data_IF_503771047518
#
_entry.id   IF_503771047518
#
_cell.length_a   1.000
_cell.length_b   1.000
_cell.length_c   1.000
_cell.angle_alpha   90.00
_cell.angle_beta   90.00
_cell.angle_gamma   90.00
#
_symmetry.space_group_name_H-M   'P 1'
#
loop_
_entity.id
_entity.type
_entity.pdbx_description
1 polymer ?
#
# COMPACT_ATOMS: atom_id res chain seq x y z
N UNK A 1 40.64 21.13 59.60
CA UNK A 1 39.93 21.76 58.49
C UNK A 1 39.39 20.87 57.49
N UNK A 2 40.45 19.72 56.81
CA UNK A 2 40.21 19.07 56.17
C UNK A 2 38.58 18.46 56.20
N UNK A 3 37.90 18.10 57.15
CA UNK A 3 36.77 17.38 57.27
C UNK A 3 35.52 17.90 56.65
N UNK A 4 35.71 19.85 56.93
CA UNK A 4 34.87 20.68 56.42
C UNK A 4 34.78 20.54 55.02
N UNK A 5 35.76 20.95 54.36
CA UNK A 5 36.08 20.98 52.85
C UNK A 5 35.37 19.64 51.99
N UNK A 6 35.73 18.47 52.57
CA UNK A 6 35.14 17.15 51.88
C UNK A 6 33.38 17.28 52.49
N UNK A 7 33.12 17.24 53.48
CA UNK A 7 31.54 17.56 53.66
C UNK A 7 31.26 18.64 52.21
N UNK A 8 31.44 20.24 52.00
CA UNK A 8 31.10 21.11 51.60
C UNK A 8 31.24 20.48 50.32
N UNK A 9 32.28 19.31 49.58
CA UNK A 9 32.00 18.98 48.08
C UNK A 9 30.94 17.97 48.29
N UNK A 10 30.96 17.20 49.52
CA UNK A 10 29.76 16.29 48.96
C UNK A 10 28.27 17.11 49.11
N UNK A 11 28.17 17.76 49.43
CA UNK A 11 26.73 18.56 49.12
C UNK A 11 26.58 19.36 48.09
N UNK A 12 28.03 20.20 47.60
CA UNK A 12 27.87 20.42 46.45
C UNK A 12 27.26 19.78 44.95
N UNK A 13 28.36 17.95 44.90
CA UNK A 13 28.39 17.15 44.00
C UNK A 13 26.46 16.87 44.29
N UNK A 14 26.03 16.61 45.71
CA UNK A 14 24.88 16.14 45.90
C UNK A 14 23.92 16.85 44.84
N UNK A 15 23.93 18.40 45.24
CA UNK A 15 22.61 19.78 44.37
C UNK A 15 23.21 19.52 43.18
N UNK A 16 24.62 19.83 42.34
CA UNK A 16 24.93 19.44 41.04
C UNK A 16 24.20 18.56 40.53
N UNK A 17 24.28 17.41 41.26
CA UNK A 17 23.85 15.91 40.30
C UNK A 17 22.36 15.92 40.67
N UNK A 18 21.65 16.54 41.55
CA UNK A 18 20.16 16.54 41.84
C UNK A 18 19.74 17.16 40.46
N UNK A 19 20.28 18.55 40.61
CA UNK A 19 20.08 19.09 39.32
C UNK A 19 20.45 19.06 37.92
N UNK A 20 21.08 18.32 37.77
CA UNK A 20 21.31 17.83 36.45
C UNK A 20 20.69 16.57 36.09
N UNK A 21 19.92 15.76 37.13
CA UNK A 21 19.02 14.50 37.24
C UNK A 21 17.71 15.24 36.65
N UNK A 22 17.01 16.48 37.42
CA UNK A 22 16.25 17.02 37.06
C UNK A 22 16.10 17.74 36.05
N UNK A 23 17.12 17.78 35.08
CA UNK A 23 16.81 18.86 33.60
C UNK A 23 16.96 17.25 32.42
N UNK A 24 16.98 16.10 32.67
CA UNK A 24 17.10 14.82 31.79
C UNK A 24 15.85 14.73 31.32
N UNK A 25 14.79 14.58 32.20
CA UNK A 25 13.12 15.07 31.70
C UNK A 25 12.91 15.79 30.95
N UNK A 26 13.21 16.91 31.48
CA UNK A 26 13.05 18.05 30.18
C UNK A 26 13.55 18.42 28.92
N UNK A 27 14.85 17.93 29.17
CA UNK A 27 15.68 17.28 27.50
C UNK A 27 15.09 16.37 26.53
N UNK A 28 14.89 15.44 27.34
CA UNK A 28 14.36 14.20 26.54
C UNK A 28 12.39 13.94 26.44
N UNK A 29 12.12 14.93 26.47
CA UNK A 29 10.73 15.11 26.77
C UNK A 29 10.34 15.49 25.54
N UNK A 30 10.94 16.13 24.34
CA UNK A 30 11.05 16.80 23.26
C UNK A 30 11.22 15.25 22.38
N UNK A 31 12.60 14.45 22.55
CA UNK A 31 12.67 13.73 21.64
C UNK A 31 11.85 12.41 22.00
N UNK A 32 11.09 12.28 23.04
CA UNK A 32 9.99 10.68 23.32
C UNK A 32 8.61 11.55 22.48
N UNK A 33 8.53 12.91 22.49
CA UNK A 33 6.97 13.71 22.13
C UNK A 33 7.55 13.35 20.01
N UNK A 34 8.36 13.67 19.62
CA UNK A 34 9.01 13.37 18.26
C UNK A 34 8.70 12.20 17.61
N UNK A 35 8.25 10.38 18.48
CA UNK A 35 7.99 9.53 18.30
C UNK A 35 6.62 9.49 18.17
N UNK A 36 5.56 10.11 18.52
CA UNK A 36 4.40 10.41 18.12
C UNK A 36 4.40 11.02 16.55
N UNK A 37 3.33 10.38 16.09
CA UNK A 37 2.95 10.23 14.57
C UNK A 37 2.59 11.81 14.72
N UNK A 38 2.76 12.77 13.50
CA UNK A 38 2.15 14.08 13.70
C UNK A 38 0.78 13.66 13.53
N UNK A 39 -0.04 14.97 13.32
CA UNK A 39 -1.48 14.83 12.66
C UNK A 39 -1.48 14.56 11.52
N UNK A 40 -0.41 15.23 10.28
CA UNK A 40 -0.22 15.05 8.96
C UNK A 40 -0.04 13.60 8.89
N UNK A 41 0.96 12.66 9.55
CA UNK A 41 0.97 11.30 9.30
C UNK A 41 -0.28 10.74 9.81
N UNK A 42 -0.84 10.99 10.57
CA UNK A 42 -2.22 9.97 11.53
C UNK A 42 -2.99 10.16 10.15
N UNK A 43 -3.54 11.84 9.38
CA UNK A 43 -4.37 11.43 8.07
C UNK A 43 -3.98 11.25 7.32
N UNK A 44 -3.07 11.15 6.98
CA UNK A 44 -2.32 9.72 6.11
C UNK A 44 -2.45 8.42 5.88
N UNK A 45 -2.38 7.78 7.30
CA UNK A 45 -3.67 6.57 7.35
C UNK A 45 -4.61 6.58 7.40
N UNK A 46 -5.62 7.86 7.43
CA UNK A 46 -6.78 7.61 7.65
C UNK A 46 -7.54 6.89 6.67
N UNK A 47 -8.71 6.02 6.75
CA UNK A 47 -9.53 5.30 5.61
C UNK A 47 -10.09 6.49 4.15
N UNK A 48 -9.74 5.80 3.04
CA UNK A 48 -10.49 6.86 2.20
C UNK A 48 -11.66 5.89 1.80
N UNK A 49 -12.65 6.64 1.61
CA UNK A 49 -13.98 6.58 1.05
C UNK A 49 -14.68 6.94 -0.08
N UNK A 50 -15.07 6.14 -0.88
CA UNK A 50 -15.34 6.74 -2.51
C UNK A 50 -16.79 6.28 -2.92
N UNK A 51 -17.86 6.81 -3.30
CA UNK A 51 -18.99 6.62 -4.16
C UNK A 51 -18.39 6.01 -5.55
N UNK A 52 -18.08 4.60 -5.65
CA UNK A 52 -18.50 4.09 -6.89
C UNK A 52 -19.96 3.98 -7.74
N UNK A 53 -21.19 4.21 -7.54
CA UNK A 53 -21.85 4.16 -8.04
C UNK A 53 -21.79 4.42 -9.60
N UNK A 54 -20.95 5.60 -9.60
CA UNK A 54 -21.25 6.82 -10.68
C UNK A 54 -20.28 5.89 -11.95
N UNK A 55 -19.44 5.11 -11.47
CA UNK A 55 -18.28 4.53 -12.16
C UNK A 55 -19.03 3.49 -13.31
N UNK A 56 -18.29 3.76 -14.70
CA UNK A 56 -18.96 3.18 -15.95
C UNK A 56 -18.52 1.48 -16.14
N UNK A 57 -18.77 0.77 -16.45
CA UNK A 57 -17.78 -0.48 -16.75
C UNK A 57 -17.04 -0.26 -17.78
N UNK A 58 -15.69 -0.82 -17.75
CA UNK A 58 -14.70 -0.74 -17.72
C UNK A 58 -13.71 0.19 -17.26
N UNK A 59 -14.15 1.70 -17.08
CA UNK A 59 -13.54 2.41 -15.98
C UNK A 59 -12.65 2.22 -15.21
N UNK A 60 -11.37 2.67 -15.47
CA UNK A 60 -10.54 2.88 -14.27
C UNK A 60 -10.24 4.21 -13.44
N UNK A 61 -10.74 4.16 -12.06
CA UNK A 61 -10.28 5.99 -11.30
C UNK A 61 -8.93 5.04 -10.88
N UNK A 62 -8.41 6.25 -10.00
CA UNK A 62 -7.10 6.76 -9.45
C UNK A 62 -7.37 7.19 -8.14
N UNK A 63 -7.31 7.01 -6.56
CA UNK A 63 -7.17 7.55 -5.32
C UNK A 63 -6.15 7.72 -4.74
N UNK A 64 -5.28 8.69 -3.96
CA UNK A 64 -4.53 8.81 -3.19
C UNK A 64 -4.88 7.97 -1.91
N UNK A 65 -4.11 6.76 -1.52
CA UNK A 65 -3.84 6.45 -0.33
C UNK A 65 -2.50 6.24 0.08
N UNK A 66 -2.46 6.69 1.44
CA UNK A 66 -0.74 6.57 2.34
C UNK A 66 0.41 7.28 1.37
N UNK A 67 -0.31 7.89 0.53
CA UNK A 67 0.43 8.98 -0.76
C UNK A 67 0.60 8.02 -1.43
N UNK A 68 0.81 6.95 -1.67
CA UNK A 68 0.43 5.94 -3.03
C UNK A 68 -0.82 5.76 -3.45
N UNK A 69 -0.86 5.72 -5.18
CA UNK A 69 -1.65 5.52 -5.83
C UNK A 69 -2.65 4.36 -5.59
N UNK A 70 -4.28 4.17 -5.78
CA UNK A 70 -4.73 2.83 -5.04
C UNK A 70 -5.64 2.85 -6.60
N UNK A 71 -5.58 1.88 -7.66
CA UNK A 71 -6.42 1.97 -8.71
C UNK A 71 -7.59 0.94 -8.39
N UNK A 72 -8.89 1.43 -9.23
CA UNK A 72 -10.38 1.05 -8.87
C UNK A 72 -10.68 0.65 -9.99
N UNK A 73 -11.01 -0.81 -10.66
CA UNK A 73 -11.46 -0.52 -11.63
C UNK A 73 -12.79 -2.09 -11.77
N UNK A 74 -14.11 -0.95 -12.49
CA UNK A 74 -15.17 -1.61 -12.67
C UNK A 74 -15.23 -2.53 -13.76
N UNK A 75 -15.00 -3.53 -13.61
CA UNK A 75 -14.55 -4.75 -14.47
C UNK A 75 -16.09 -4.80 -15.48
N UNK A 76 -15.87 -5.24 -17.19
CA UNK A 76 -16.90 -5.65 -17.79
C UNK A 76 -17.20 -7.19 -17.94
N UNK A 77 -18.01 -7.94 -18.55
CA UNK A 77 -18.17 -9.54 -18.20
C UNK A 77 -16.77 -9.96 -19.42
N UNK A 78 -16.41 -9.15 -20.68
CA UNK A 78 -15.69 -9.19 -21.73
C UNK A 78 -13.97 -9.04 -21.09
N UNK A 79 -13.51 -8.01 -20.00
CA UNK A 79 -12.50 -7.85 -19.54
C UNK A 79 -12.18 -8.89 -18.25
N UNK A 80 -13.55 -9.55 -17.30
CA UNK A 80 -13.43 -10.79 -16.58
C UNK A 80 -13.04 -12.13 -17.62
N UNK A 81 -13.68 -12.28 -18.76
CA UNK A 81 -13.24 -13.57 -19.36
C UNK A 81 -12.03 -13.21 -20.13
N UNK A 82 -11.22 -12.23 -20.06
CA UNK A 82 -9.87 -12.20 -20.74
C UNK A 82 -8.93 -12.74 -19.55
N UNK A 83 -9.74 -12.88 -18.48
CA UNK A 83 -8.66 -13.79 -16.86
C UNK A 83 -8.53 -15.18 -17.64
N UNK A 84 -8.86 -15.64 -18.61
CA UNK A 84 -8.59 -17.01 -19.06
C UNK A 84 -7.66 -17.04 -19.93
N UNK A 85 -7.65 -16.07 -20.70
CA UNK A 85 -6.58 -15.89 -21.81
C UNK A 85 -4.86 -15.36 -21.17
N UNK A 86 -4.87 -14.93 -19.98
CA UNK A 86 -3.96 -14.48 -19.48
C UNK A 86 -3.39 -15.56 -18.36
N UNK A 87 -4.14 -16.50 -17.75
CA UNK A 87 -3.51 -17.80 -16.87
C UNK A 87 -2.37 -18.32 -16.57
N UNK A 88 -2.10 -18.82 -18.64
CA UNK A 88 -0.95 -19.41 -18.71
C UNK A 88 0.25 -18.48 -18.84
N UNK A 89 0.07 -17.57 -18.83
CA UNK A 89 1.48 -16.15 -19.27
C UNK A 89 1.47 -15.92 -17.31
N UNK A 90 0.90 -16.28 -16.53
CA UNK A 90 0.85 -15.43 -15.41
C UNK A 90 2.06 -16.46 -14.36
N UNK A 91 3.05 -15.86 -13.16
CA UNK A 91 3.73 -16.13 -12.89
C UNK A 91 2.68 -16.95 -11.37
N UNK A 92 2.22 -15.90 -10.81
CA UNK A 92 1.61 -16.04 -9.65
C UNK A 92 -0.19 -16.52 -9.96
N UNK A 93 -0.38 -16.95 -10.36
CA UNK A 93 -2.02 -17.13 -10.55
C UNK A 93 -3.25 -16.98 -9.54
N UNK A 94 -3.07 -17.53 -8.25
CA UNK A 94 -3.06 -17.54 -7.44
C UNK A 94 -3.16 -16.94 -6.12
N UNK A 95 -2.05 -15.86 -6.36
CA UNK A 95 -1.50 -15.03 -5.02
C UNK A 95 -0.93 -15.72 -4.27
N UNK A 96 -0.03 -16.61 -3.88
CA UNK A 96 0.18 -17.82 -3.37
C UNK A 96 1.57 -16.79 -3.12
N UNK A 97 2.50 -15.90 -3.98
CA UNK A 97 3.65 -15.26 -2.98
C UNK A 97 3.49 -14.21 -1.96
N UNK A 98 2.39 -13.63 -1.96
CA UNK A 98 2.05 -12.52 -1.26
C UNK A 98 0.56 -12.65 -0.33
N UNK A 99 0.99 -12.19 0.74
CA UNK A 99 -0.46 -12.48 1.91
C UNK A 99 -1.16 -11.52 1.00
N UNK A 100 -2.38 -12.09 0.33
CA UNK A 100 -3.88 -11.19 0.31
C UNK A 100 -4.81 -11.21 1.18
N UNK A 101 -5.38 -9.80 1.41
CA UNK A 101 -6.25 -10.21 2.15
C UNK A 101 -7.50 -10.75 1.41
N UNK A 102 -8.19 -10.39 0.13
CA UNK A 102 -9.07 -11.58 -0.63
C UNK A 102 -8.92 -12.53 -1.04
N UNK A 103 -7.78 -13.40 -1.07
CA UNK A 103 -7.41 -14.63 -1.80
C UNK A 103 -8.80 -15.98 -2.10
N UNK A 104 -8.87 -15.87 -3.04
CA UNK A 104 -9.86 -17.17 -3.77
C UNK A 104 -11.18 -16.64 -3.60
N UNK A 105 -11.60 -15.42 -2.97
CA UNK A 105 -12.79 -14.93 -2.81
C UNK A 105 -13.60 -14.88 -4.24
N UNK A 106 -13.12 -13.97 -4.91
CA UNK A 106 -13.40 -13.65 -6.20
C UNK A 106 -12.45 -13.41 -7.04
N UNK A 107 -12.36 -13.95 -8.50
CA UNK A 107 -11.37 -13.29 -9.85
C UNK A 107 -10.64 -12.37 -9.75
N UNK A 108 -11.48 -11.55 -9.02
CA UNK A 108 -11.35 -10.02 -9.25
C UNK A 108 -10.30 -9.50 -7.88
N UNK A 109 -9.88 -10.31 -7.11
CA UNK A 109 -9.23 -10.21 -6.21
C UNK A 109 -9.59 -9.20 -4.91
N UNK A 110 -11.20 -8.89 -4.87
CA UNK A 110 -11.81 -8.26 -3.73
C UNK A 110 -12.52 -8.71 -3.49
N UNK A 111 -13.07 -7.90 -2.49
CA UNK A 111 -14.58 -8.43 -2.02
C UNK A 111 -15.53 -7.99 -2.79
N UNK A 112 -15.64 -7.50 -3.95
CA UNK A 112 -16.70 -7.46 -5.02
C UNK A 112 -16.48 -8.71 -6.29
N UNK A 113 -17.52 -9.17 -6.81
CA UNK A 113 -17.22 -9.12 -8.37
C UNK A 113 -17.33 -8.94 -9.21
N UNK A 114 -17.42 -7.60 -9.02
CA UNK A 114 -17.53 -6.43 -10.26
C UNK A 114 -16.48 -5.45 -10.44
N UNK A 115 -15.39 -5.40 -9.17
CA UNK A 115 -14.47 -4.22 -8.87
C UNK A 115 -13.27 -5.12 -8.32
N UNK A 116 -11.86 -4.42 -8.71
CA UNK A 116 -10.66 -4.75 -8.72
C UNK A 116 -10.51 -3.30 -7.48
N UNK A 117 -9.43 -3.60 -6.56
CA UNK A 117 -8.77 -2.83 -5.71
C UNK A 117 -7.58 -2.66 -5.64
N UNK A 118 -6.37 -2.07 -6.44
CA UNK A 118 -5.41 -2.50 -6.41
C UNK A 118 -4.35 -1.38 -6.11
N UNK A 119 -3.20 -1.78 -5.67
CA UNK A 119 -1.56 -0.59 -5.69
C UNK A 119 -1.37 -0.64 -7.04
N UNK A 120 -1.34 0.93 -6.66
CA UNK A 120 -0.83 1.16 -8.33
C UNK A 120 0.50 1.64 -8.22
N UNK A 121 0.84 0.74 -7.57
CA UNK A 121 2.37 0.54 -7.31
C UNK A 121 3.51 -0.40 -7.69
N UNK A 122 4.25 -0.38 -9.42
CA UNK A 122 4.96 -1.65 -9.80
C UNK A 122 5.52 -2.32 -8.73
N UNK A 123 5.55 -3.62 -8.33
CA UNK A 123 6.51 -4.38 -7.46
C UNK A 123 7.60 -4.68 -7.78
N UNK A 124 8.04 -4.10 -8.83
CA UNK A 124 9.56 -4.06 -9.00
C UNK A 124 10.34 -2.88 -8.64
N UNK A 125 10.11 -1.97 -8.63
CA UNK A 125 10.53 -0.56 -8.22
C UNK A 125 10.08 0.47 -7.93
N UNK A 126 8.69 0.81 -8.07
CA UNK A 126 7.64 1.87 -7.52
C UNK A 126 7.16 2.78 -8.91
N UNK A 127 7.07 1.82 -9.93
CA UNK A 127 7.11 2.87 -10.77
C UNK A 127 5.38 3.16 -10.92
N UNK A 128 4.33 3.74 -11.21
CA UNK A 128 3.26 3.38 -11.71
C UNK A 128 2.77 2.54 -13.23
N UNK A 129 2.44 1.48 -13.00
CA UNK A 129 2.24 0.75 -14.55
C UNK A 129 0.91 1.68 -15.02
N UNK A 130 0.88 1.74 -16.63
CA UNK A 130 -0.04 2.18 -17.19
C UNK A 130 -1.47 1.02 -17.50
N UNK A 131 -2.86 1.26 -17.50
CA UNK A 131 -3.87 0.46 -17.88
C UNK A 131 -4.23 0.55 -19.42
N UNK A 132 -4.29 -0.64 -20.21
CA UNK A 132 -4.48 -1.21 -21.06
C UNK A 132 -5.67 -1.89 -21.38
N UNK A 133 -6.45 -1.79 -21.06
CA UNK A 133 -7.97 -2.80 -20.95
C UNK A 133 -7.66 -3.82 -22.17
N UNK A 134 -7.57 -3.62 -23.61
CA UNK A 134 -7.80 -3.83 -24.74
C UNK A 134 -7.00 -4.91 -25.15
N UNK A 135 -7.93 -6.09 -25.54
CA UNK A 135 -7.14 -7.70 -25.53
C UNK A 135 -6.93 -7.26 -27.22
N UNK A 136 -5.69 -6.61 -27.69
CA UNK A 136 -5.35 -6.58 -29.10
C UNK A 136 -3.82 -6.40 -28.69
N UNK A 137 -3.20 -7.36 -29.74
CA UNK A 137 -1.69 -7.23 -30.21
C UNK A 137 -0.78 -5.73 -29.77
N UNK A 138 0.22 -5.43 -29.02
CA UNK A 138 0.84 -4.70 -28.80
C UNK A 138 2.12 -4.51 -28.54
N UNK A 139 3.03 -3.83 -28.94
CA UNK A 139 4.63 -3.54 -29.76
C UNK A 139 5.17 -4.46 -28.04
N UNK A 140 4.90 -5.15 -27.02
CA UNK A 140 5.62 -5.48 -26.08
C UNK A 140 5.53 -6.66 -25.72
N UNK A 141 4.07 -7.38 -26.30
CA UNK A 141 2.88 -8.47 -25.82
C UNK A 141 2.44 -8.84 -27.20
N UNK A 142 2.36 -10.09 -28.36
CA UNK A 142 1.61 -10.03 -29.22
C UNK A 142 0.48 -10.78 -28.77
N UNK A 143 0.45 -11.01 -27.80
CA UNK A 143 -0.65 -12.11 -27.65
C UNK A 143 -1.69 -11.49 -26.05
N UNK A 144 -1.19 -9.77 -25.78
CA UNK A 144 -1.96 -9.00 -24.96
C UNK A 144 -3.28 -9.50 -24.60
N UNK A 145 -3.62 -9.58 -23.62
CA UNK A 145 -5.33 -9.72 -22.98
C UNK A 145 -5.94 -8.92 -22.20
N UNK A 146 -5.24 -7.52 -22.27
CA UNK A 146 -5.76 -6.64 -21.50
C UNK A 146 -4.93 -6.36 -19.84
N UNK A 147 -4.74 -5.43 -19.42
CA UNK A 147 -4.26 -4.99 -17.98
C UNK A 147 -2.71 -4.32 -17.95
N UNK A 148 -1.78 -4.30 -17.19
CA UNK A 148 -1.25 -3.06 -16.94
C UNK A 148 0.57 -4.03 -17.63
N UNK A 149 0.80 -2.36 -18.02
CA UNK A 149 2.28 -2.36 -18.36
C UNK A 149 3.04 -1.47 -17.33
N UNK A 150 4.08 -1.44 -17.13
CA UNK A 150 5.28 -0.91 -16.44
C UNK A 150 6.11 -0.34 -17.33
N UNK A 151 5.98 1.25 -17.62
CA UNK A 151 6.76 1.42 -18.40
C UNK A 151 8.54 1.81 -18.53
N UNK A 152 8.84 1.90 -17.07
CA UNK A 152 10.17 1.97 -16.33
C UNK A 152 10.84 0.91 -17.10
N UNK A 153 10.62 -0.53 -16.76
CA UNK A 153 10.97 -1.73 -16.90
C UNK A 153 10.66 -2.92 -17.67
N UNK A 154 9.05 -3.00 -18.13
CA UNK A 154 8.50 -3.61 -18.70
C UNK A 154 7.98 -4.85 -18.00
N UNK A 155 7.54 -4.32 -17.06
CA UNK A 155 6.90 -5.68 -16.19
C UNK A 155 5.45 -5.30 -16.74
N UNK A 156 4.42 -6.55 -16.58
CA UNK A 156 3.08 -6.76 -17.25
C UNK A 156 2.40 -7.01 -16.13
N UNK A 157 1.20 -6.64 -16.20
CA UNK A 157 0.12 -7.87 -15.15
C UNK A 157 -0.82 -7.53 -16.12
N UNK A 158 -1.84 -8.53 -15.51
CA UNK A 158 -3.28 -8.66 -15.77
C UNK A 158 -4.13 -7.97 -15.57
N UNK A 159 -5.61 -7.60 -15.85
CA UNK A 159 -6.31 -6.93 -15.82
C UNK A 159 -6.89 -6.57 -14.12
N UNK A 160 -6.60 -7.84 -13.87
CA UNK A 160 -6.82 -7.40 -11.76
C UNK A 160 -5.16 -7.56 -11.18
N UNK A 161 -4.32 -7.07 -11.84
CA UNK A 161 -3.23 -6.63 -11.22
C UNK A 161 -2.29 -8.03 -10.84
N UNK A 162 -2.27 -9.77 -11.62
CA UNK A 162 -1.59 -10.65 -11.59
C UNK A 162 -0.50 -10.31 -12.04
N UNK A 163 0.88 -10.72 -12.08
CA UNK A 163 2.47 -10.67 -12.84
C UNK A 163 2.61 -11.73 -13.78
N UNK A 164 3.12 -11.06 -14.82
CA UNK A 164 3.11 -12.24 -15.96
C UNK A 164 4.76 -13.09 -15.52
N UNK A 165 5.00 -14.34 -15.97
CA UNK A 165 5.90 -14.83 -16.17
C UNK A 165 7.29 -14.50 -16.59
N UNK A 166 8.69 -14.06 -16.43
CA UNK A 166 9.42 -13.21 -17.22
C UNK A 166 9.68 -11.76 -17.40
N UNK A 167 9.32 -11.08 -16.39
CA UNK A 167 9.01 -9.84 -15.95
C UNK A 167 9.51 -9.76 -14.88
N UNK A 168 10.36 -8.08 -14.39
CA UNK A 168 11.54 -7.58 -13.10
C UNK A 168 10.47 -7.82 -11.80
N UNK A 169 9.28 -7.69 -12.32
CA UNK A 169 8.35 -7.57 -11.22
C UNK A 169 8.09 -8.81 -10.43
N UNK A 170 8.51 -8.94 -9.01
CA UNK A 170 8.77 -10.12 -8.52
C UNK A 170 7.07 -11.01 -7.83
N UNK A 171 6.10 -10.24 -8.10
CA UNK A 171 4.64 -10.75 -7.37
C UNK A 171 3.59 -9.68 -7.98
N UNK A 172 2.28 -9.99 -7.43
CA UNK A 172 1.58 -9.55 -7.72
C UNK A 172 1.18 -7.92 -7.55
N UNK A 173 0.38 -6.96 -8.36
CA UNK A 173 -0.11 -5.99 -7.40
C UNK A 173 -0.49 -6.08 -5.99
N UNK A 174 -0.01 -5.11 -5.42
CA UNK A 174 -0.44 -5.28 -3.68
C UNK A 174 -2.06 -5.10 -3.91
N UNK A 175 -2.92 -5.67 -3.52
CA UNK A 175 -4.31 -5.57 -3.04
C UNK A 175 -4.49 -4.63 -1.21
N UNK A 176 -5.21 -3.93 -1.35
CA UNK A 176 -4.93 -2.68 0.16
C UNK A 176 -6.21 -3.36 0.41
N UNK A 177 -6.28 -3.66 2.46
CA UNK A 177 -7.51 -3.77 2.71
C UNK A 177 -8.75 -3.19 2.59
N UNK A 178 -10.06 -3.34 2.10
CA UNK A 178 -10.85 -2.21 1.57
C UNK A 178 -12.03 -2.98 1.62
N UNK A 179 -13.76 -2.62 1.87
CA UNK A 179 -14.58 -3.30 2.15
C UNK A 179 -15.91 -2.11 1.13
N UNK A 180 -17.22 -3.05 0.92
CA UNK A 180 -18.39 -2.57 -0.18
C UNK A 180 -19.46 -2.51 1.18
N UNK A 181 -19.22 -1.13 1.40
CA UNK A 181 -20.89 -1.08 1.79
C UNK A 181 -21.80 -0.42 1.21
N UNK A 182 -22.87 -0.97 0.62
CA UNK A 182 -23.68 -0.72 -0.64
C UNK A 182 -22.75 0.41 -2.01
N UNK A 183 -22.60 1.22 -2.57
CA UNK A 183 -21.77 1.94 -3.33
C UNK A 183 -20.32 2.44 -2.63
N UNK A 184 -20.43 2.27 -1.36
CA UNK A 184 -19.29 2.76 -1.03
C UNK A 184 -18.52 2.08 -0.52
N UNK A 185 -17.26 2.34 -1.45
CA UNK A 185 -15.80 1.91 -1.38
C UNK A 185 -15.00 2.34 -0.13
N UNK A 186 -14.71 1.64 0.82
CA UNK A 186 -13.41 2.29 1.86
C UNK A 186 -12.72 1.28 2.24
N UNK A 187 -11.05 2.15 1.89
CA UNK A 187 -9.89 1.92 2.01
C UNK A 187 -9.50 1.96 3.33
N UNK A 188 -8.55 1.17 3.80
CA UNK A 188 -8.02 1.31 5.13
C UNK A 188 -7.48 0.30 5.61
N UNK A 189 -6.43 0.86 6.71
CA UNK A 189 -5.48 -0.08 7.45
C UNK A 189 -6.39 -1.80 8.13
N UNK A 190 -6.10 -2.55 8.24
CA UNK A 190 -6.46 -3.75 8.68
C UNK A 190 -5.97 -3.48 10.11
N UNK A 191 -6.52 -2.76 11.20
CA UNK A 191 -6.12 -2.95 12.54
C UNK A 191 -5.87 -3.98 12.88
N UNK A 192 -4.32 -4.41 13.41
CA UNK A 192 -4.63 -5.99 13.85
C UNK A 192 -5.29 -5.86 15.48
N UNK A 193 -6.11 -6.46 15.58
CA UNK A 193 -7.35 -6.78 17.38
C UNK A 193 -6.29 -7.88 17.66
#
# INVERSE_FOLDING_TARGET
>A
MQDKDKTRRKVLIGLTSAVGLSGIPFAATPFIAAWNPSAKAKAAGAPVKLDVSKMQFGQQIQVSWRKQPVFIIRHTKESLASLELSLPKLADPNSDLISEPYKGLFPTRSKSSEYSVMSGVCTHLGCAPKYFPEVEPKSWDATWSGGFFCPCHGSMFDIVGRVFKGVPAPTNLIVPPHMFEGSILTIYLKQFV
#
